data_IF_018872084703
#
_entry.id   IF_018872084703
#
_cell.length_a   1.000
_cell.length_b   1.000
_cell.length_c   1.000
_cell.angle_alpha   90.00
_cell.angle_beta   90.00
_cell.angle_gamma   90.00
#
_symmetry.space_group_name_H-M   'P 1'
#
loop_
_entity.id
_entity.type
_entity.pdbx_description
1 polymer ?
#
# COMPACT_ATOMS: atom_id res chain seq x y z
N UNK A 1 -9.16 7.15 -37.99
CA UNK A 1 -7.97 6.10 -37.03
C UNK A 1 -7.57 6.82 -36.14
N UNK A 2 -8.30 6.75 -35.17
CA UNK A 2 -7.70 7.40 -33.70
C UNK A 2 -6.82 6.16 -33.26
N UNK A 3 -5.30 6.58 -33.32
CA UNK A 3 -4.55 5.36 -32.67
C UNK A 3 -4.47 5.62 -30.89
N UNK A 4 -5.60 4.65 -30.61
CA UNK A 4 -4.85 3.97 -28.94
C UNK A 4 -4.39 3.50 -29.13
N UNK A 5 -2.72 3.81 -28.13
CA UNK A 5 -1.66 3.68 -28.12
C UNK A 5 -1.76 2.32 -26.73
N UNK A 6 -1.37 1.18 -27.43
CA UNK A 6 -0.81 0.06 -26.63
C UNK A 6 -0.56 0.40 -25.27
N UNK A 7 -0.82 0.24 -23.85
CA UNK A 7 0.09 0.57 -23.19
C UNK A 7 1.20 -0.52 -23.16
N UNK A 8 2.58 0.35 -22.69
CA UNK A 8 3.86 -0.72 -22.42
C UNK A 8 3.32 -2.08 -21.76
N UNK A 9 3.49 -3.10 -22.32
CA UNK A 9 4.00 -4.44 -21.70
C UNK A 9 4.63 -4.38 -20.25
N UNK A 10 3.84 -4.32 -19.18
CA UNK A 10 4.37 -4.34 -17.79
C UNK A 10 5.65 -5.46 -17.68
N UNK A 11 6.77 -4.70 -17.55
CA UNK A 11 7.86 -5.81 -16.89
C UNK A 11 7.33 -6.02 -15.42
N UNK A 12 7.34 -7.48 -15.32
CA UNK A 12 7.02 -7.99 -14.53
C UNK A 12 8.13 -8.39 -13.14
N UNK A 13 8.46 -7.09 -12.68
CA UNK A 13 9.80 -7.24 -11.83
C UNK A 13 9.35 -7.06 -10.50
N UNK A 14 7.81 -7.39 -10.31
CA UNK A 14 7.06 -7.57 -8.92
C UNK A 14 7.51 -8.35 -7.79
N UNK A 15 7.09 -8.44 -6.40
CA UNK A 15 7.81 -9.85 -6.05
C UNK A 15 6.49 -10.20 -5.64
N UNK A 16 5.35 -11.17 -6.01
CA UNK A 16 4.37 -12.05 -5.49
C UNK A 16 4.27 -12.11 -3.89
N UNK A 17 3.60 -12.16 -3.73
CA UNK A 17 2.94 -12.20 -1.93
C UNK A 17 2.35 -13.38 -1.72
N UNK A 18 2.82 -14.36 -0.83
CA UNK A 18 1.82 -15.48 -0.30
C UNK A 18 1.63 -15.29 1.42
N UNK A 19 0.44 -15.13 1.87
CA UNK A 19 0.23 -15.21 3.23
C UNK A 19 -0.90 -16.46 3.69
N UNK A 20 -0.44 -17.43 4.23
CA UNK A 20 -0.95 -18.43 4.64
C UNK A 20 -1.45 -18.86 6.08
N UNK A 21 -2.81 -18.65 6.19
CA UNK A 21 -3.05 -18.94 7.78
C UNK A 21 -2.42 -18.10 9.06
N UNK A 22 -2.28 -17.36 8.68
CA UNK A 22 -1.71 -16.04 9.52
C UNK A 22 -2.67 -15.44 10.34
N UNK A 23 -2.32 -15.84 11.73
CA UNK A 23 -3.04 -15.42 12.92
C UNK A 23 -1.76 -14.21 13.74
N UNK A 24 -2.30 -13.27 13.78
CA UNK A 24 -1.28 -12.04 14.90
C UNK A 24 -2.20 -12.04 16.41
N UNK A 25 -1.51 -12.56 17.07
CA UNK A 25 -2.13 -12.24 18.55
C UNK A 25 -1.07 -11.12 19.59
N UNK A 26 -1.59 -10.53 20.76
CA UNK A 26 -1.07 -9.78 21.27
C UNK A 26 -1.48 -10.06 22.63
N UNK A 27 -0.82 -10.61 23.27
CA UNK A 27 -1.36 -11.28 24.82
C UNK A 27 -2.38 -12.14 24.16
N UNK A 28 -3.60 -11.67 24.74
CA UNK A 28 -4.61 -12.73 24.44
C UNK A 28 -5.70 -11.96 23.44
N UNK A 29 -5.56 -11.07 22.85
CA UNK A 29 -6.59 -10.71 21.60
C UNK A 29 -5.24 -10.52 20.26
N UNK A 30 -6.30 -11.59 19.68
CA UNK A 30 -6.56 -11.63 18.24
C UNK A 30 -6.18 -10.60 17.43
N UNK A 31 -5.62 -9.94 16.69
CA UNK A 31 -5.55 -9.02 15.65
C UNK A 31 -6.18 -9.52 14.36
N UNK A 32 -5.56 -10.70 14.26
CA UNK A 32 -5.74 -11.01 12.64
C UNK A 32 -5.85 -12.60 12.77
N UNK A 33 -6.87 -13.20 12.44
CA UNK A 33 -7.32 -14.58 12.26
C UNK A 33 -7.14 -15.39 11.26
N UNK A 34 -6.32 -16.13 11.12
CA UNK A 34 -6.50 -17.33 9.67
C UNK A 34 -6.49 -17.10 8.97
N UNK A 35 -5.76 -15.46 8.34
CA UNK A 35 -5.77 -14.44 6.53
C UNK A 35 -4.89 -15.93 6.44
N UNK A 36 -5.73 -15.74 4.46
CA UNK A 36 -4.96 -16.34 3.78
C UNK A 36 -5.47 -15.24 2.31
N UNK A 37 -4.15 -15.42 1.73
CA UNK A 37 -4.16 -14.11 0.65
C UNK A 37 -2.93 -14.86 -0.10
N UNK A 38 -3.64 -14.63 -1.17
CA UNK A 38 -2.37 -14.74 -2.75
C UNK A 38 -1.99 -13.52 -3.42
N UNK A 39 -1.25 -12.43 -3.57
CA UNK A 39 -0.69 -11.34 -4.63
C UNK A 39 0.10 -11.45 -5.39
N UNK A 40 -0.34 -11.27 -6.54
CA UNK A 40 0.50 -11.92 -7.80
C UNK A 40 1.39 -10.73 -8.03
N UNK A 41 2.65 -10.97 -8.72
CA UNK A 41 3.97 -9.94 -9.00
C UNK A 41 3.01 -8.98 -9.88
N UNK A 42 3.78 -7.98 -9.39
CA UNK A 42 3.17 -6.49 -10.09
C UNK A 42 1.87 -5.79 -9.56
N UNK A 43 1.04 -6.83 -9.13
CA UNK A 43 -0.49 -6.40 -8.99
C UNK A 43 -0.22 -5.02 -7.56
N UNK A 44 -1.20 -4.19 -7.73
CA UNK A 44 -1.82 -3.35 -6.78
C UNK A 44 -2.55 -3.90 -6.39
N UNK A 45 -2.54 -3.70 -4.76
CA UNK A 45 -3.51 -4.21 -4.27
C UNK A 45 -3.85 -3.51 -2.88
N UNK A 46 -5.38 -3.04 -2.58
CA UNK A 46 -5.29 -1.92 -1.38
C UNK A 46 -6.33 -3.13 -0.64
N UNK A 47 -5.76 -2.42 0.84
CA UNK A 47 -6.41 -3.24 2.13
C UNK A 47 -7.38 -2.12 2.41
N UNK A 48 -8.74 -2.26 3.05
CA UNK A 48 -9.29 -1.10 3.30
C UNK A 48 -10.33 -1.82 4.64
N UNK A 49 -10.61 -1.23 5.59
CA UNK A 49 -11.11 -1.34 6.71
C UNK A 49 -11.69 -0.72 7.81
N UNK A 50 -12.38 -0.74 8.98
CA UNK A 50 -12.30 -0.04 10.08
C UNK A 50 -11.26 0.19 10.70
N UNK A 51 -10.88 1.06 11.93
CA UNK A 51 -9.75 1.69 12.70
C UNK A 51 -10.09 0.20 13.78
N UNK A 52 -8.76 -0.19 13.63
CA UNK A 52 -8.28 -1.01 14.99
C UNK A 52 -8.92 -2.98 14.22
N UNK A 53 -9.12 -2.79 12.63
CA UNK A 53 -9.43 -4.13 12.08
C UNK A 53 -8.44 -5.21 11.61
N UNK A 54 -7.26 -5.14 11.69
CA UNK A 54 -5.70 -5.74 11.66
C UNK A 54 -5.01 -5.12 10.39
N UNK A 55 -5.17 -3.69 9.71
CA UNK A 55 -4.62 -3.48 8.77
C UNK A 55 -3.32 -2.98 8.67
N UNK A 56 -2.99 -2.20 9.57
CA UNK A 56 -1.29 -1.49 9.96
C UNK A 56 -0.50 -2.61 10.52
N UNK A 57 -1.47 -3.63 11.83
CA UNK A 57 -0.57 -5.15 11.79
C UNK A 57 -0.29 -5.88 10.47
N UNK A 58 -1.26 -6.33 9.73
CA UNK A 58 -0.81 -6.62 8.40
C UNK A 58 0.37 -6.56 7.72
N UNK A 59 0.28 -4.53 7.30
CA UNK A 59 1.34 -3.96 6.62
C UNK A 59 2.39 -4.33 7.44
N UNK A 60 2.47 -4.32 8.55
CA UNK A 60 4.10 -4.49 9.70
C UNK A 60 4.88 -5.87 9.62
N UNK A 61 3.55 -6.71 9.60
CA UNK A 61 3.90 -8.01 9.26
C UNK A 61 4.35 -8.35 7.75
N UNK A 62 3.91 -7.71 6.91
CA UNK A 62 4.67 -7.68 5.23
C UNK A 62 5.82 -6.83 5.40
N UNK A 63 6.06 -6.25 6.01
CA UNK A 63 7.65 -5.04 5.93
C UNK A 63 8.40 -6.01 6.84
N UNK A 64 8.27 -7.23 7.80
CA UNK A 64 8.83 -7.67 8.40
C UNK A 64 9.62 -7.12 9.93
N UNK A 65 8.64 -5.97 10.10
CA UNK A 65 8.57 -5.24 11.67
C UNK A 65 8.46 -5.79 12.83
N UNK A 66 7.20 -7.30 12.34
CA UNK A 66 6.59 -8.05 13.41
C UNK A 66 6.82 -9.35 12.69
N UNK A 67 6.19 -10.37 14.10
CA UNK A 67 6.26 -11.85 13.11
C UNK A 67 4.86 -12.64 13.52
N UNK A 68 4.59 -12.72 12.45
CA UNK A 68 3.29 -13.64 12.49
C UNK A 68 3.28 -14.89 14.26
N UNK A 69 1.96 -14.94 14.89
CA UNK A 69 2.01 -15.79 16.04
C UNK A 69 1.57 -17.43 15.39
N UNK A 70 1.35 -17.19 14.31
CA UNK A 70 0.76 -18.85 13.37
C UNK A 70 0.99 -18.08 12.06
N UNK A 71 1.03 -19.44 10.88
CA UNK A 71 0.90 -19.19 10.16
C UNK A 71 1.75 -18.91 8.77
N UNK A 72 2.53 -18.50 7.35
CA UNK A 72 3.62 -18.72 6.87
C UNK A 72 2.94 -17.20 6.05
N UNK A 73 4.35 -16.54 5.95
CA UNK A 73 4.62 -15.08 4.87
C UNK A 73 5.62 -15.43 4.18
N UNK A 74 5.07 -15.70 2.98
CA UNK A 74 6.38 -15.55 1.63
C UNK A 74 6.44 -14.71 0.72
N UNK A 75 7.45 -14.07 0.22
CA UNK A 75 7.67 -13.15 -0.29
C UNK A 75 8.38 -14.01 -1.88
N UNK A 76 7.89 -14.13 -3.31
CA UNK A 76 8.09 -14.87 -3.72
C UNK A 76 8.17 -16.17 -3.76
N UNK A 77 9.62 -17.09 -3.62
CA UNK A 77 9.89 -18.41 -3.29
C UNK A 77 10.07 -18.77 -2.19
N UNK A 78 10.91 -17.35 -0.83
CA UNK A 78 11.32 -17.33 -0.15
C UNK A 78 10.17 -17.02 1.33
N UNK A 79 10.92 -17.45 2.67
CA UNK A 79 10.10 -16.53 3.63
C UNK A 79 10.36 -15.19 3.85
N UNK A 80 9.55 -14.39 4.14
CA UNK A 80 9.31 -13.13 3.64
C UNK A 80 10.65 -12.40 4.81
N UNK A 81 11.06 -12.64 5.74
CA UNK A 81 12.26 -12.07 6.50
C UNK A 81 13.68 -12.04 5.37
N UNK A 82 13.86 -12.90 4.73
CA UNK A 82 14.90 -13.22 3.32
C UNK A 82 14.76 -12.28 2.36
N UNK A 83 13.88 -11.61 1.59
CA UNK A 83 13.38 -10.91 1.13
C UNK A 83 13.35 -9.29 1.50
N UNK A 84 13.56 -9.23 2.85
CA UNK A 84 13.64 -7.68 3.26
C UNK A 84 14.53 -6.80 2.52
N UNK A 85 15.34 -7.09 1.96
CA UNK A 85 16.23 -5.90 0.94
C UNK A 85 15.38 -5.65 -0.05
N UNK A 86 14.54 -6.61 -0.60
CA UNK A 86 13.30 -6.13 -2.18
C UNK A 86 12.51 -5.66 -1.63
N UNK A 87 12.28 -5.43 -0.02
CA UNK A 87 10.65 -4.74 0.67
C UNK A 87 10.89 -3.39 1.23
N UNK A 88 9.68 -2.25 0.93
CA UNK A 88 10.38 -0.83 0.97
C UNK A 88 8.86 -0.50 1.41
N UNK A 89 8.51 0.54 3.08
CA UNK A 89 7.54 0.53 3.62
C UNK A 89 7.44 2.14 3.68
N UNK A 90 6.25 2.46 2.90
CA UNK A 90 6.41 3.94 3.29
C UNK A 90 5.11 4.10 4.20
N UNK A 91 5.13 5.04 5.15
CA UNK A 91 4.64 5.55 6.38
C UNK A 91 3.73 6.98 6.17
N UNK A 92 2.81 6.55 6.82
CA UNK A 92 1.84 7.93 6.63
C UNK A 92 2.35 9.16 6.87
N UNK A 93 3.57 9.15 7.78
CA UNK A 93 4.29 10.40 8.06
C UNK A 93 5.26 10.13 6.79
N UNK A 94 6.01 10.92 6.45
CA UNK A 94 6.88 11.00 5.53
C UNK A 94 8.63 11.02 6.29
N UNK A 95 8.63 10.54 7.42
CA UNK A 95 9.90 10.31 8.40
C UNK A 95 11.37 10.75 7.72
N UNK A 96 11.56 11.94 7.26
CA UNK A 96 12.10 12.37 6.71
C UNK A 96 13.17 13.18 8.00
N UNK A 97 14.59 12.75 8.40
CA UNK A 97 15.57 13.22 9.43
C UNK A 97 16.00 14.79 8.74
N UNK A 98 15.40 15.31 10.02
CA UNK A 98 15.41 17.25 9.94
C UNK A 98 16.63 17.90 9.54
N UNK A 99 17.66 16.89 9.72
CA UNK A 99 19.36 17.20 10.01
C UNK A 99 19.83 16.48 8.96
N UNK A 100 19.07 16.33 7.83
CA UNK A 100 19.65 15.86 6.52
C UNK A 100 19.48 16.40 5.02
N UNK A 101 19.98 16.86 4.21
CA UNK A 101 19.36 17.65 2.99
C UNK A 101 18.39 16.43 1.95
N UNK A 102 16.97 16.91 1.70
CA UNK A 102 16.56 15.92 1.06
C UNK A 102 17.33 15.07 0.24
N UNK A 103 18.22 15.03 -0.79
CA UNK A 103 19.20 13.90 -1.27
C UNK A 103 19.37 13.01 -0.10
N UNK A 104 20.11 13.40 0.59
CA UNK A 104 20.57 13.06 1.71
C UNK A 104 19.42 11.99 2.39
N UNK A 105 18.43 12.19 2.63
CA UNK A 105 17.30 11.55 2.90
C UNK A 105 16.61 10.31 1.70
N UNK A 106 16.83 10.80 0.49
CA UNK A 106 16.68 9.91 -0.65
C UNK A 106 18.10 8.69 -0.57
N UNK A 107 18.82 8.89 -0.55
CA UNK A 107 20.06 8.04 -0.55
C UNK A 107 20.29 7.38 0.73
N UNK A 108 19.42 7.51 1.64
CA UNK A 108 19.62 7.09 3.05
C UNK A 108 19.47 5.55 3.39
N UNK A 109 21.30 4.82 3.41
CA UNK A 109 21.16 3.50 3.90
C UNK A 109 22.06 3.32 2.38
N UNK A 110 22.22 3.87 1.39
CA UNK A 110 22.73 3.37 0.26
C UNK A 110 24.33 3.56 0.82
N UNK A 111 25.01 3.09 -0.18
CA UNK A 111 26.71 3.21 -0.02
C UNK A 111 27.37 3.14 -1.78
N UNK A 112 28.48 3.65 -1.53
CA UNK A 112 28.80 3.54 -2.76
C UNK A 112 28.53 5.45 -3.66
N UNK A 113 29.11 5.43 -5.01
CA UNK A 113 28.05 6.64 -5.75
C UNK A 113 26.59 6.81 -6.04
N UNK A 114 25.90 6.60 -4.83
CA UNK A 114 24.40 6.82 -5.18
C UNK A 114 23.76 8.26 -5.24
N UNK A 115 24.67 9.35 -5.21
CA UNK A 115 24.13 10.65 -5.61
C UNK A 115 23.36 10.60 -7.05
N UNK A 116 23.75 10.01 -8.62
CA UNK A 116 22.99 10.41 -9.44
C UNK A 116 21.74 9.45 -9.26
N UNK A 117 21.66 8.38 -8.65
CA UNK A 117 20.49 7.77 -8.34
C UNK A 117 19.67 8.48 -7.43
N UNK A 118 20.30 8.99 -6.54
CA UNK A 118 19.36 9.95 -5.84
C UNK A 118 18.51 10.86 -6.62
N UNK A 119 19.57 11.32 -7.37
CA UNK A 119 18.72 13.09 -8.63
C UNK A 119 17.99 12.35 -9.77
N UNK A 120 18.06 11.26 -9.72
CA UNK A 120 16.87 10.39 -10.89
C UNK A 120 15.80 10.30 -10.13
N UNK A 121 15.99 9.81 -8.96
CA UNK A 121 14.78 9.55 -8.14
C UNK A 121 13.62 10.80 -7.56
N UNK A 122 14.78 11.46 -7.21
CA UNK A 122 14.04 13.07 -7.20
C UNK A 122 13.66 13.57 -9.12
N UNK A 123 13.80 13.38 -9.61
CA UNK A 123 13.58 14.05 -11.25
C UNK A 123 11.82 12.98 -10.88
N UNK A 124 12.04 11.68 -10.87
CA UNK A 124 11.27 11.06 -11.13
C UNK A 124 9.94 11.27 -10.12
N UNK A 125 9.76 12.28 -8.78
CA UNK A 125 9.11 12.68 -7.92
C UNK A 125 8.53 14.12 -8.09
N UNK A 126 9.44 14.64 -9.59
CA UNK A 126 9.19 16.14 -9.65
C UNK A 126 10.22 17.22 -8.60
N UNK A 127 10.91 16.58 -8.65
CA UNK A 127 11.69 17.28 -7.15
C UNK A 127 13.07 17.59 -7.65
N UNK A 128 13.50 17.39 -8.56
CA UNK A 128 14.71 17.64 -9.05
C UNK A 128 15.70 18.98 -8.25
N UNK A 129 15.12 20.39 -8.30
CA UNK A 129 15.48 21.27 -7.78
C UNK A 129 15.71 21.23 -6.43
N UNK A 130 14.90 20.24 -5.91
CA UNK A 130 15.03 20.56 -4.45
C UNK A 130 15.92 19.97 -3.58
N UNK A 131 17.00 19.27 -4.19
CA UNK A 131 18.27 18.01 -3.63
C UNK A 131 19.11 18.57 -2.73
N UNK A 132 19.16 19.98 -2.49
CA UNK A 132 20.09 20.58 -2.14
C UNK A 132 18.96 21.19 -0.45
N UNK A 133 17.92 21.19 -0.46
CA UNK A 133 16.77 21.77 0.43
C UNK A 133 16.62 20.94 1.86
N UNK A 134 16.59 21.99 2.86
CA UNK A 134 16.02 20.84 4.11
C UNK A 134 14.54 20.75 4.50
N UNK A 135 14.34 19.45 4.92
CA UNK A 135 12.88 18.98 4.98
C UNK A 135 11.85 20.00 5.39
N UNK A 136 12.12 20.90 6.28
CA UNK A 136 11.46 22.24 6.75
C UNK A 136 11.10 23.29 6.07
N UNK A 137 11.63 22.91 4.69
CA UNK A 137 11.41 24.18 3.64
C UNK A 137 10.24 23.38 2.45
N UNK A 138 10.20 22.13 3.09
CA UNK A 138 9.10 21.15 2.23
C UNK A 138 7.63 21.55 2.45
N UNK A 139 6.52 21.69 1.30
CA UNK A 139 5.17 21.37 1.88
C UNK A 139 5.27 19.61 2.55
N UNK A 140 3.67 19.38 3.10
CA UNK A 140 3.16 18.13 3.40
C UNK A 140 3.59 16.89 1.62
N UNK A 141 2.90 17.62 0.83
CA UNK A 141 3.14 17.08 -0.58
C UNK A 141 4.76 16.41 -0.66
N UNK A 142 5.26 17.39 -0.60
CA UNK A 142 6.70 17.24 -1.21
C UNK A 142 7.35 16.51 -0.33
N UNK A 143 7.25 16.44 0.89
CA UNK A 143 8.04 15.58 2.21
C UNK A 143 7.74 14.23 1.51
N UNK A 144 6.17 13.78 1.22
CA UNK A 144 5.76 12.60 1.07
C UNK A 144 5.91 12.00 -0.48
N UNK A 145 6.48 13.08 -1.51
CA UNK A 145 7.33 13.17 -2.52
C UNK A 145 8.70 12.34 -2.39
N UNK A 146 9.64 13.13 -1.32
CA UNK A 146 10.74 12.60 -0.96
C UNK A 146 10.48 11.28 -0.44
N UNK A 147 9.78 11.11 0.54
CA UNK A 147 9.73 9.57 1.12
C UNK A 147 9.54 8.38 -0.02
N UNK A 148 8.64 8.69 -1.01
CA UNK A 148 8.45 8.17 -1.88
C UNK A 148 9.63 7.83 -2.74
N UNK A 149 10.32 9.02 -3.06
CA UNK A 149 11.53 8.57 -3.91
C UNK A 149 12.81 7.67 -3.24
N UNK A 150 12.84 7.94 -1.25
CA UNK A 150 13.83 7.48 -0.62
C UNK A 150 13.39 5.98 -1.09
N UNK A 151 12.18 5.66 -1.22
CA UNK A 151 11.40 3.96 -1.21
C UNK A 151 11.53 3.58 -2.60
N UNK A 152 11.97 4.11 -3.30
CA UNK A 152 11.88 3.94 -5.05
C UNK A 152 13.48 3.79 -5.29
N UNK A 153 14.33 4.37 -4.66
CA UNK A 153 15.77 4.33 -5.37
C UNK A 153 16.31 2.71 -5.03
N UNK A 154 15.63 1.81 -4.60
CA UNK A 154 16.33 0.67 -4.07
C UNK A 154 15.78 -0.07 -4.79
N UNK A 155 15.16 0.19 -5.69
CA UNK A 155 13.82 -0.91 -6.89
C UNK A 155 13.55 -1.58 -6.33
N UNK A 156 12.14 -1.70 -5.34
CA UNK A 156 11.68 -2.44 -4.35
C UNK A 156 11.17 -3.17 -5.41
N UNK A 157 11.09 -4.64 -5.58
CA UNK A 157 10.07 -5.82 -5.87
C UNK A 157 8.59 -5.48 -5.35
N UNK A 158 8.59 -4.74 -4.03
CA UNK A 158 7.39 -5.07 -2.99
C UNK A 158 7.48 -3.84 -2.25
N UNK A 159 6.60 -2.51 -2.88
CA UNK A 159 6.03 -1.23 -2.68
C UNK A 159 4.78 -1.31 -0.95
N UNK A 160 5.16 -1.44 0.13
CA UNK A 160 4.34 -1.18 0.84
C UNK A 160 3.79 0.26 1.32
N UNK A 161 2.59 0.70 1.48
CA UNK A 161 1.93 2.04 1.87
C UNK A 161 1.23 1.84 2.82
N UNK A 162 1.31 2.61 3.84
CA UNK A 162 0.68 3.16 4.86
C UNK A 162 -0.17 4.19 5.17
N UNK A 163 -1.47 4.20 4.52
CA UNK A 163 -2.04 5.45 4.43
C UNK A 163 -1.34 7.00 3.90
N UNK A 164 -0.85 6.43 2.61
CA UNK A 164 0.19 7.76 2.03
C UNK A 164 -0.24 9.10 1.90
N UNK A 165 -1.46 9.21 1.90
CA UNK A 165 -2.39 10.06 1.49
C UNK A 165 -3.08 10.60 2.45
N UNK A 166 -3.07 10.28 3.57
CA UNK A 166 -4.27 10.81 4.46
C UNK A 166 -4.26 12.23 5.38
N UNK A 167 -2.88 13.09 5.23
CA UNK A 167 -2.58 13.76 5.73
C UNK A 167 -2.22 14.95 4.44
N UNK A 168 -2.50 14.67 3.37
CA UNK A 168 -2.66 15.49 2.29
C UNK A 168 -4.24 15.91 1.86
N UNK A 169 -3.92 18.11 1.76
CA UNK A 169 -5.16 18.20 0.88
C UNK A 169 -5.80 17.44 -0.55
N UNK A 170 -6.96 17.48 -0.97
CA UNK A 170 -7.50 17.07 -2.07
C UNK A 170 -6.60 17.45 -3.62
N UNK A 171 -6.51 18.70 -3.93
CA UNK A 171 -5.54 18.45 -4.69
C UNK A 171 -3.95 17.66 -5.01
N UNK A 172 -3.22 17.81 -3.90
CA UNK A 172 -1.95 17.34 -3.92
C UNK A 172 -1.98 15.92 -3.73
N UNK A 173 -3.68 15.02 -3.12
CA UNK A 173 -3.51 14.01 -2.74
C UNK A 173 -4.01 13.11 -4.50
N UNK A 174 -4.46 14.11 -5.07
CA UNK A 174 -4.68 13.65 -6.46
C UNK A 174 -3.64 13.90 -7.70
N UNK A 175 -3.12 14.80 -7.03
CA UNK A 175 -1.44 14.54 -7.73
C UNK A 175 -0.67 13.07 -7.27
N UNK A 176 -0.69 13.39 -6.16
CA UNK A 176 0.10 12.07 -5.44
C UNK A 176 -0.29 10.41 -6.09
N UNK A 177 -1.35 10.61 -6.06
CA UNK A 177 -1.98 9.37 -6.26
C UNK A 177 -2.04 9.27 -8.07
N UNK A 178 -1.61 10.09 -9.15
CA UNK A 178 -1.45 9.80 -10.28
C UNK A 178 0.02 9.76 -10.13
N UNK A 179 0.82 10.51 -9.59
CA UNK A 179 2.33 9.90 -9.29
C UNK A 179 2.77 8.24 -8.89
N UNK A 180 1.95 7.98 -7.95
CA UNK A 180 2.30 6.43 -7.62
C UNK A 180 1.40 6.02 -8.88
N UNK A 181 0.80 5.85 -9.22
CA UNK A 181 0.13 5.15 -10.76
C UNK A 181 0.96 5.07 -11.86
N UNK A 182 1.57 6.01 -12.00
CA UNK A 182 2.44 6.42 -13.44
C UNK A 182 3.80 5.58 -12.57
N UNK A 183 4.19 5.77 -11.43
CA UNK A 183 5.51 4.86 -11.67
C UNK A 183 5.56 3.71 -10.98
N UNK A 184 3.89 3.15 -10.42
CA UNK A 184 3.94 1.65 -10.68
C UNK A 184 3.90 0.97 -11.90
N UNK A 185 3.21 1.94 -13.09
CA UNK A 185 3.07 1.63 -14.24
C UNK A 185 4.40 1.08 -15.25
N UNK A 186 5.03 2.37 -14.87
CA UNK A 186 6.63 1.84 -15.41
C UNK A 186 7.22 1.01 -14.59
N UNK A 187 7.59 0.99 -13.74
CA UNK A 187 8.43 -0.30 -13.11
C UNK A 187 7.57 -1.83 -12.50
N UNK A 188 7.06 -1.74 -12.57
CA UNK A 188 5.86 -2.57 -12.45
C UNK A 188 6.29 -3.54 -10.94
N UNK A 189 6.52 -2.60 -9.82
CA UNK A 189 6.76 -3.39 -8.61
C UNK A 189 5.21 -3.90 -7.90
N UNK A 190 5.05 -4.70 -7.13
CA UNK A 190 3.80 -5.41 -6.61
C UNK A 190 3.91 -4.02 -5.13
N UNK A 191 2.69 -3.59 -5.21
CA UNK A 191 2.28 -2.52 -4.30
C UNK A 191 0.87 -3.42 -3.07
N UNK A 192 1.15 -3.12 -1.90
CA UNK A 192 -0.03 -3.29 -1.05
C UNK A 192 -0.39 -1.81 -0.24
N UNK A 193 -1.31 -1.62 -1.21
CA UNK A 193 -1.62 0.17 -0.09
C UNK A 193 -2.57 0.29 0.64
N UNK A 194 -2.46 0.60 2.52
CA UNK A 194 -3.16 0.57 3.29
C UNK A 194 -3.92 1.56 3.39
N UNK A 195 -5.13 2.12 3.12
CA UNK A 195 -6.10 2.92 3.05
C UNK A 195 -7.23 2.92 4.14
N UNK A 196 -7.88 3.77 4.67
CA UNK A 196 -9.36 4.09 5.14
C UNK A 196 -10.19 5.23 4.06
N UNK A 197 -9.88 5.55 2.83
CA UNK A 197 -10.47 5.99 1.77
C UNK A 197 -10.85 5.21 0.86
N UNK A 198 -12.10 4.71 0.81
CA UNK A 198 -12.52 3.89 -0.32
C UNK A 198 -12.04 4.12 -2.10
N UNK A 199 -12.39 5.74 -1.76
CA UNK A 199 -12.37 5.88 -3.16
C UNK A 199 -11.01 5.99 -3.39
N UNK A 200 -10.05 6.31 -2.62
CA UNK A 200 -8.93 6.02 -3.00
C UNK A 200 -8.08 4.45 -3.55
N UNK A 201 -8.85 3.45 -2.83
CA UNK A 201 -8.14 2.58 -3.20
C UNK A 201 -8.53 2.08 -4.61
N UNK A 202 -10.26 2.13 -5.00
CA UNK A 202 -10.71 1.60 -5.59
C UNK A 202 -10.11 2.49 -7.49
N UNK A 203 -9.78 3.54 -7.03
CA UNK A 203 -9.10 4.24 -8.03
C UNK A 203 -7.58 3.93 -8.32
N UNK A 204 -6.94 3.39 -7.36
CA UNK A 204 -5.59 3.03 -7.82
C UNK A 204 -5.54 1.45 -7.85
N UNK A 205 -6.11 1.11 -7.15
CA UNK A 205 -5.83 -1.25 -7.26
C UNK A 205 -5.89 -1.00 -7.91
N UNK A 206 -5.61 -2.61 -8.23
CA UNK A 206 -6.23 -3.75 -9.75
C UNK A 206 -7.26 -4.35 -8.52
N UNK A 207 -6.82 -4.38 -6.99
CA UNK A 207 -7.68 -5.27 -6.18
C UNK A 207 -8.24 -4.82 -4.89
N UNK A 208 -8.78 -4.56 -4.12
CA UNK A 208 -9.78 -4.40 -3.05
C UNK A 208 -9.74 -5.50 -2.31
N UNK A 209 -9.13 -5.46 -0.88
CA UNK A 209 -9.58 -6.26 -0.15
C UNK A 209 -9.75 -5.84 1.56
N UNK A 210 -10.99 -6.14 2.07
CA UNK A 210 -11.61 -5.58 3.57
C UNK A 210 -11.09 -6.03 4.48
N UNK A 211 -10.07 -6.21 5.32
CA UNK A 211 -10.04 -6.63 6.44
C UNK A 211 -10.96 -6.27 7.62
N UNK A 212 -12.04 -7.54 7.45
CA UNK A 212 -13.07 -7.43 9.06
C UNK A 212 -12.98 -8.20 9.97
N UNK A 213 -12.74 -7.81 11.35
CA UNK A 213 -12.53 -8.84 12.47
C UNK A 213 -11.22 -9.55 12.22
N UNK A 214 -10.40 -9.05 11.69
CA UNK A 214 -8.88 -9.38 11.86
C UNK A 214 -9.34 -10.78 10.64
N UNK A 215 -10.51 -11.09 9.55
CA UNK A 215 -10.46 -11.71 8.59
C UNK A 215 -10.38 -10.91 7.08
N UNK A 216 -10.23 -11.86 6.17
CA UNK A 216 -10.75 -10.95 4.57
C UNK A 216 -12.54 -11.48 4.98
N UNK A 217 -12.79 -10.19 4.76
CA UNK A 217 -14.44 -9.71 4.65
C UNK A 217 -15.03 -9.82 3.28
N UNK A 218 -14.14 -9.31 2.54
CA UNK A 218 -14.33 -9.01 0.61
C UNK A 218 -13.10 -8.93 0.04
N UNK A 219 -12.93 -9.36 -0.82
CA UNK A 219 -11.77 -9.58 -1.86
C UNK A 219 -12.46 -9.74 -3.17
N UNK A 220 -12.42 -7.96 -3.89
CA UNK A 220 -12.84 -7.65 -5.52
C UNK A 220 -11.85 -7.04 -6.53
N UNK A 221 -11.94 -7.86 -7.57
CA UNK A 221 -11.14 -7.56 -8.53
C UNK A 221 -11.62 -5.97 -9.21
N UNK A 222 -10.94 -4.67 -9.11
CA UNK A 222 -11.60 -3.85 -9.90
C UNK A 222 -11.05 -3.86 -11.47
N UNK A 223 -11.82 -4.76 -12.03
CA UNK A 223 -11.69 -4.70 -13.65
C UNK A 223 -11.84 -3.58 -14.71
N UNK A 224 -11.43 -2.27 -14.29
CA UNK A 224 -11.58 -1.20 -14.90
C UNK A 224 -10.18 -0.86 -15.93
N UNK A 225 -10.48 0.10 -16.99
CA UNK A 225 -8.98 0.61 -17.92
C UNK A 225 -8.27 1.71 -17.13
N UNK A 226 -7.30 2.03 -17.18
CA UNK A 226 -6.40 2.83 -16.71
C UNK A 226 -5.96 3.61 -18.14
N UNK A 227 -5.92 4.81 -17.74
CA UNK A 227 -6.16 5.59 -16.45
C UNK A 227 -7.75 6.09 -16.06
N UNK A 228 -7.90 5.47 -15.07
CA UNK A 228 -9.67 5.45 -14.79
C UNK A 228 -9.97 6.73 -14.05
N UNK A 229 -11.39 7.27 -14.83
CA UNK A 229 -11.80 8.19 -15.02
C UNK A 229 -12.44 8.36 -12.96
N UNK A 230 -12.47 9.36 -12.86
CA UNK A 230 -12.83 9.85 -11.34
C UNK A 230 -14.30 10.05 -11.79
N UNK A 231 -15.12 9.55 -11.18
CA UNK A 231 -17.09 10.02 -10.84
C UNK A 231 -17.58 9.43 -12.28
N UNK A 232 -17.12 8.36 -12.81
CA UNK A 232 -17.33 7.28 -13.79
C UNK A 232 -18.08 6.44 -12.61
N UNK A 233 -19.64 6.36 -13.60
CA UNK A 233 -20.91 5.77 -12.79
C UNK A 233 -20.04 4.06 -12.20
N UNK A 234 -19.65 3.58 -13.11
CA UNK A 234 -18.84 1.93 -12.66
C UNK A 234 -17.88 2.30 -11.22
N UNK A 235 -17.02 3.15 -11.19
CA UNK A 235 -15.88 3.18 -10.20
C UNK A 235 -17.06 3.45 -8.93
N UNK A 236 -18.53 4.34 -8.97
CA UNK A 236 -18.75 4.91 -7.52
C UNK A 236 -20.02 3.13 -7.61
N UNK A 237 -20.17 2.43 -8.78
CA UNK A 237 -20.62 1.19 -7.72
C UNK A 237 -20.10 0.41 -7.48
N UNK A 238 -18.24 0.15 -7.72
CA UNK A 238 -17.33 -0.35 -6.61
C UNK A 238 -17.12 0.26 -5.33
N UNK A 239 -16.93 1.59 -5.41
CA UNK A 239 -17.00 2.33 -4.05
C UNK A 239 -18.17 2.15 -3.04
N UNK A 240 -19.58 1.62 -3.72
CA UNK A 240 -20.92 1.45 -3.05
C UNK A 240 -20.64 0.09 -2.45
N UNK A 241 -19.99 -0.59 -3.32
CA UNK A 241 -20.50 -1.67 -2.37
C UNK A 241 -19.36 -2.46 -1.31
N UNK A 242 -17.91 -1.59 -1.60
CA UNK A 242 -17.09 -1.82 -0.71
C UNK A 242 -17.96 -1.15 0.71
N UNK A 243 -18.10 0.30 0.67
CA UNK A 243 -18.55 1.19 1.61
C UNK A 243 -19.95 -0.06 2.24
N UNK A 244 -20.86 -0.70 1.27
CA UNK A 244 -22.05 -1.39 1.85
C UNK A 244 -21.54 -2.30 2.86
N UNK A 245 -20.28 -2.83 2.54
CA UNK A 245 -19.72 -4.36 3.26
C UNK A 245 -19.17 -3.56 4.61
N UNK A 246 -18.47 -2.43 4.57
CA UNK A 246 -17.53 -1.67 5.55
C UNK A 246 -18.69 -1.24 6.71
N UNK A 247 -20.06 -0.89 6.25
CA UNK A 247 -21.09 -0.28 7.40
C UNK A 247 -22.31 -1.26 7.52
N UNK A 248 -22.43 -2.41 6.98
CA UNK A 248 -22.90 -3.75 7.59
C UNK A 248 -22.66 -3.33 8.95
N UNK A 249 -23.76 -3.95 9.98
CA UNK A 249 -23.52 -4.00 11.00
C UNK A 249 -23.03 -5.36 10.69
N UNK A 250 -21.39 -5.83 11.60
CA UNK A 250 -21.32 -6.97 11.92
C UNK A 250 -22.36 -7.95 12.60
N UNK A 251 -22.73 -9.25 12.12
CA UNK A 251 -23.58 -10.17 12.48
C UNK A 251 -23.08 -10.83 14.05
N UNK A 252 -23.41 -9.88 15.03
CA UNK A 252 -23.55 -10.58 15.77
C UNK A 252 -24.51 -11.63 16.35
N UNK A 253 -23.03 -12.78 16.60
CA UNK A 253 -24.10 -14.26 16.86
C UNK A 253 -24.67 -13.19 18.29
N UNK A 254 -25.83 -14.76 18.58
CA UNK A 254 -26.65 -14.00 19.74
C UNK A 254 -25.83 -14.35 21.02
N UNK A 255 -25.38 -13.50 21.66
CA UNK A 255 -24.70 -13.76 22.80
C UNK A 255 -25.20 -14.62 24.18
N UNK A 256 -26.38 -15.17 23.77
CA UNK A 256 -27.25 -15.93 24.46
C UNK A 256 -27.21 -17.31 23.84
N UNK A 257 -27.50 -19.04 24.18
CA UNK A 257 -28.20 -19.32 24.29
C UNK A 257 -29.17 -19.64 24.24
N UNK A 258 -30.52 -19.55 23.93
CA UNK A 258 -31.83 -19.58 24.73
C UNK A 258 -31.90 -20.91 25.57
N UNK A 259 -32.01 -20.77 26.80
CA UNK A 259 -32.17 -21.39 27.95
C UNK A 259 -33.72 -21.50 27.76
N UNK A 260 -33.86 -22.93 26.76
CA UNK A 260 -35.28 -23.23 26.75
C UNK A 260 -35.48 -24.33 28.06
N UNK A 261 -36.71 -23.60 28.81
CA UNK A 261 -36.96 -24.17 30.06
C UNK A 261 -38.11 -25.27 29.26
N UNK A 262 -37.66 -26.51 29.52
CA UNK A 262 -38.91 -28.05 29.69
C UNK A 262 -39.03 -28.04 31.65
#
# INVERSE_FOLDING_TARGET
>A
MTFTPTPPARLNVGTPLLINGVTKRYGQRTILNDVHLHIPSGQFVAVVGRSGCGKSTLLRLLAGLEHASQGELLAGRAPLHQARDDIRLMFQEARLLPWKRVIDNVGLGLRGDWRPDAHQALEAVGLSTRAADWPTALSGGQKQRVALARALIHHPGLLLLDEPLGALDALTRIEMQGLIESLWLQQGFTVVLVTHDVSEAVSLADRVILIEDGHVGLDIMVDLPRPRRRGSARLAELEAQVLERILAPAAREPLYPSQAHA
#
